data_IF_472039653462
#
_entry.id   IF_472039653462
#
_cell.length_a   1.000
_cell.length_b   1.000
_cell.length_c   1.000
_cell.angle_alpha   90.00
_cell.angle_beta   90.00
_cell.angle_gamma   90.00
#
_symmetry.space_group_name_H-M   'P 1'
#
loop_
_entity.id
_entity.type
_entity.pdbx_description
1 polymer ?
#
# COMPACT_ATOMS: atom_id res chain seq x y z
N UNK A 1 -1.85 21.03 29.96
CA UNK A 1 -1.64 19.88 29.73
C UNK A 1 -2.56 19.36 28.84
N UNK A 2 -3.64 19.67 28.36
CA UNK A 2 -4.22 19.20 27.90
C UNK A 2 -4.22 19.47 25.98
N UNK A 3 -3.54 20.51 25.85
CA UNK A 3 -2.99 20.71 24.78
C UNK A 3 -2.11 19.80 24.09
N UNK A 4 -0.77 19.45 25.21
CA UNK A 4 -0.37 18.32 24.78
C UNK A 4 -1.00 16.91 24.06
N UNK A 5 -2.08 16.66 24.90
CA UNK A 5 -2.34 15.28 24.52
C UNK A 5 -3.14 15.22 23.17
N UNK A 6 -4.20 16.25 23.15
CA UNK A 6 -4.56 16.75 21.86
C UNK A 6 -3.67 16.75 20.62
N UNK A 7 -2.44 17.25 21.24
CA UNK A 7 -1.84 17.15 19.54
C UNK A 7 -1.24 15.89 19.69
N UNK A 8 -1.15 15.20 20.35
CA UNK A 8 -0.88 13.41 20.12
C UNK A 8 -1.86 12.80 19.82
N UNK A 9 -2.97 12.63 19.68
CA UNK A 9 -4.06 12.49 19.47
C UNK A 9 -4.23 12.27 17.87
N UNK A 10 -3.81 14.08 17.53
CA UNK A 10 -3.83 14.65 16.08
C UNK A 10 -2.88 13.76 15.85
N UNK A 11 -1.47 13.75 16.34
CA UNK A 11 -0.21 13.02 15.44
C UNK A 11 -0.77 11.68 14.96
N UNK A 12 -1.49 11.00 15.94
CA UNK A 12 -1.52 9.72 15.71
C UNK A 12 -2.28 9.30 14.94
N UNK A 13 -3.66 10.13 14.40
CA UNK A 13 -4.73 10.45 13.16
C UNK A 13 -3.87 10.44 11.70
N UNK A 14 -3.14 11.40 12.16
CA UNK A 14 -2.33 11.11 10.84
C UNK A 14 -1.11 10.68 10.38
N UNK A 15 -0.92 9.69 11.28
CA UNK A 15 -0.21 8.72 10.78
C UNK A 15 -0.57 7.45 9.82
N UNK A 16 -1.92 7.60 11.15
CA UNK A 16 -3.07 6.18 10.95
C UNK A 16 -3.13 6.58 9.07
N UNK A 17 -3.68 7.95 8.81
CA UNK A 17 -4.29 8.14 7.67
C UNK A 17 -3.26 7.74 6.16
N UNK A 18 -2.31 8.62 6.45
CA UNK A 18 -1.03 8.27 5.73
C UNK A 18 -0.42 6.87 5.11
N UNK A 19 -0.40 5.57 6.57
CA UNK A 19 -0.34 4.79 6.15
C UNK A 19 -1.54 4.20 5.72
N UNK A 20 -2.52 4.40 5.99
CA UNK A 20 -3.79 3.65 5.07
C UNK A 20 -3.82 3.84 3.40
N UNK A 21 -3.30 5.28 3.38
CA UNK A 21 -3.36 5.78 2.13
C UNK A 21 -2.43 5.00 1.42
N UNK A 22 -1.38 4.82 2.12
CA UNK A 22 -0.09 3.80 1.63
C UNK A 22 -0.42 2.57 0.92
N UNK A 23 -1.24 2.29 1.85
CA UNK A 23 -1.41 0.24 1.84
C UNK A 23 -2.46 0.21 0.62
N UNK A 24 -3.57 1.36 0.71
CA UNK A 24 -4.53 1.14 -0.49
C UNK A 24 -3.40 1.57 -1.90
N UNK A 25 -2.58 2.41 -1.61
CA UNK A 25 -1.45 2.24 -3.06
C UNK A 25 -1.16 1.14 -3.45
N UNK A 26 -0.46 0.40 -2.60
CA UNK A 26 0.10 -0.48 -2.81
C UNK A 26 -0.50 -1.60 -2.72
N UNK A 27 -1.43 -1.78 -2.46
CA UNK A 27 -2.56 -2.87 -2.65
C UNK A 27 -3.83 -2.68 -3.83
N UNK A 28 -3.46 -1.79 -4.42
CA UNK A 28 -3.86 -0.98 -5.55
C UNK A 28 -5.32 -0.84 -5.69
N UNK A 29 -5.90 -0.71 -4.41
CA UNK A 29 -7.66 -0.47 -3.55
C UNK A 29 -7.77 0.85 -4.10
N UNK A 30 -8.68 0.87 -4.78
CA UNK A 30 -9.36 2.40 -4.85
C UNK A 30 -9.71 2.64 -3.38
N UNK A 31 -8.96 3.26 -2.40
CA UNK A 31 -10.04 3.43 -1.08
C UNK A 31 -10.07 5.08 -1.15
N UNK A 32 -11.44 5.25 -0.50
CA UNK A 32 -11.53 6.37 -0.01
C UNK A 32 -11.23 6.91 1.66
N UNK A 33 -10.62 7.78 2.26
CA UNK A 33 -9.35 7.74 3.38
C UNK A 33 -10.17 9.07 3.86
N UNK A 34 -11.11 8.94 4.56
CA UNK A 34 -11.93 10.77 5.06
C UNK A 34 -11.56 10.61 6.95
N UNK A 35 -11.09 11.69 7.20
CA UNK A 35 -10.72 11.64 8.85
C UNK A 35 -11.59 12.53 9.20
N UNK A 36 -11.97 12.20 10.39
CA UNK A 36 -12.81 13.27 11.23
C UNK A 36 -14.41 13.08 11.53
N UNK A 37 -14.76 12.00 10.36
CA UNK A 37 -15.96 12.24 9.52
C UNK A 37 -16.71 11.70 10.92
N UNK A 38 -18.31 12.78 10.48
CA UNK A 38 -19.44 12.26 11.24
C UNK A 38 -20.31 11.90 10.34
N UNK A 39 -21.14 10.41 11.32
CA UNK A 39 -21.56 9.43 10.32
C UNK A 39 -23.17 9.45 10.84
N UNK A 40 -24.12 9.57 10.70
CA UNK A 40 -25.46 9.63 11.29
C UNK A 40 -26.22 8.16 11.07
N UNK A 41 -26.41 7.96 12.53
CA UNK A 41 -27.03 6.55 13.07
C UNK A 41 -27.84 5.96 12.90
N UNK A 42 -28.76 5.29 12.90
CA UNK A 42 -30.02 4.29 12.89
C UNK A 42 -30.88 5.54 13.88
N UNK A 43 -30.06 5.63 15.57
CA UNK A 43 -30.65 6.56 16.37
C UNK A 43 -30.70 8.12 16.31
N UNK A 44 -30.52 8.43 15.01
CA UNK A 44 -30.73 9.90 14.72
C UNK A 44 -29.13 11.00 15.17
N UNK A 45 -28.47 10.20 15.50
CA UNK A 45 -27.17 10.74 16.66
C UNK A 45 -26.02 10.77 15.41
N UNK A 46 -25.63 11.66 15.37
CA UNK A 46 -24.09 11.68 14.80
C UNK A 46 -23.24 11.63 15.36
N UNK A 47 -22.43 10.52 14.70
CA UNK A 47 -21.33 9.55 15.33
C UNK A 47 -19.96 10.10 14.82
N UNK A 48 -18.86 10.48 15.22
CA UNK A 48 -17.51 11.05 14.70
C UNK A 48 -16.78 9.64 14.93
N UNK A 49 -16.25 9.87 14.02
CA UNK A 49 -15.14 8.62 13.69
C UNK A 49 -13.68 9.27 13.77
N UNK A 50 -12.59 8.79 13.79
CA UNK A 50 -11.27 9.27 13.84
C UNK A 50 -11.06 8.98 12.11
N UNK A 51 -10.72 8.12 11.53
CA UNK A 51 -10.64 7.84 10.12
C UNK A 51 -12.05 6.30 9.62
N UNK A 52 -11.89 6.96 8.81
CA UNK A 52 -13.51 6.00 7.91
C UNK A 52 -12.09 5.28 6.65
N UNK A 53 -11.88 4.53 6.22
CA UNK A 53 -11.16 3.65 5.15
C UNK A 53 -12.85 3.17 4.55
N UNK A 54 -12.70 3.41 2.99
CA UNK A 54 -14.21 2.95 2.21
C UNK A 54 -13.20 2.58 0.94
N UNK A 55 -14.48 1.19 0.59
CA UNK A 55 -13.56 0.71 -1.00
C UNK A 55 -14.80 -0.22 -1.38
N UNK A 56 -15.07 0.29 -2.78
CA UNK A 56 -15.95 -1.25 -3.47
C UNK A 56 -14.89 -2.16 -3.86
N UNK A 57 -15.83 -3.03 -3.65
CA UNK A 57 -15.46 -4.62 -4.78
C UNK A 57 -16.39 -5.70 -5.06
N UNK A 58 -16.82 -5.83 -6.14
CA UNK A 58 -18.21 -6.59 -6.74
C UNK A 58 -19.01 -5.82 -6.20
N UNK A 59 -19.55 -4.51 -6.51
CA UNK A 59 -20.13 -3.74 -5.92
C UNK A 59 -20.95 -3.70 -4.83
N UNK A 60 -20.18 -4.14 -3.57
CA UNK A 60 -19.94 -4.28 -2.19
C UNK A 60 -19.27 -3.04 -1.36
N UNK A 61 -19.66 -2.30 -0.83
CA UNK A 61 -19.37 -1.10 -0.16
C UNK A 61 -18.41 -1.55 1.23
N UNK A 62 -17.37 -1.56 1.15
CA UNK A 62 -16.86 -2.40 2.26
C UNK A 62 -16.07 -0.76 3.31
N UNK A 63 -16.20 -0.69 4.68
CA UNK A 63 -16.36 0.22 5.46
C UNK A 63 -15.58 0.03 6.21
N UNK A 64 -14.45 0.49 6.95
CA UNK A 64 -13.75 0.30 7.98
C UNK A 64 -13.38 1.49 8.93
N UNK A 65 -14.24 1.72 10.78
CA UNK A 65 -13.86 2.93 11.26
C UNK A 65 -12.74 2.26 11.97
N UNK A 66 -11.79 3.50 12.21
CA UNK A 66 -10.28 3.12 12.60
C UNK A 66 -10.94 4.08 13.89
N UNK A 67 -10.84 3.95 15.09
CA UNK A 67 -10.86 4.48 16.25
C UNK A 67 -8.99 4.88 16.85
N UNK A 68 -8.90 6.09 17.15
CA UNK A 68 -7.18 6.19 17.65
C UNK A 68 -7.44 6.28 19.01
N UNK A 69 -6.61 6.27 19.92
CA UNK A 69 -6.61 6.40 21.40
C UNK A 69 -4.89 6.76 21.91
N UNK A 70 -4.26 7.69 21.74
CA UNK A 70 -2.56 8.25 21.89
C UNK A 70 -2.78 8.12 23.46
N UNK A 71 -3.08 7.42 24.45
CA UNK A 71 -3.27 7.64 25.70
C UNK A 71 -2.11 6.58 26.95
N UNK A 72 -1.69 7.35 27.87
CA UNK A 72 -0.82 7.10 28.60
C UNK A 72 -1.32 5.63 29.59
N UNK A 73 -2.73 5.56 29.42
CA UNK A 73 -3.63 4.69 30.22
C UNK A 73 -4.15 3.37 29.51
N UNK A 74 -3.87 2.31 30.05
CA UNK A 74 -4.61 1.16 29.34
C UNK A 74 -6.13 1.37 28.92
N UNK A 75 -6.18 1.45 27.67
CA UNK A 75 -7.99 1.10 27.60
C UNK A 75 -8.89 0.73 28.01
N UNK A 76 -9.97 1.17 28.95
CA UNK A 76 -11.02 0.68 29.72
C UNK A 76 -11.84 -0.14 28.60
N UNK A 77 -13.16 -0.82 29.70
CA UNK A 77 -13.99 -1.11 29.14
C UNK A 77 -15.55 0.27 28.56
N UNK A 78 -15.37 0.94 28.75
CA UNK A 78 -16.51 1.92 28.16
C UNK A 78 -15.93 2.43 27.30
N UNK A 79 -14.74 3.17 26.64
CA UNK A 79 -14.06 3.27 25.57
C UNK A 79 -14.59 2.19 24.80
N UNK A 80 -14.55 0.67 24.69
CA UNK A 80 -14.40 -0.08 23.53
C UNK A 80 -16.07 -0.12 23.23
N UNK A 81 -16.63 0.02 24.70
CA UNK A 81 -18.38 -0.34 24.57
C UNK A 81 -19.02 0.85 23.89
N UNK A 82 -18.52 2.19 24.70
CA UNK A 82 -18.71 3.23 23.32
C UNK A 82 -18.59 3.55 22.12
N UNK A 83 -17.62 2.53 21.51
CA UNK A 83 -17.01 2.59 19.96
C UNK A 83 -17.96 1.51 18.91
N UNK A 84 -18.23 0.53 20.38
CA UNK A 84 -19.09 -0.56 19.80
C UNK A 84 -20.41 -0.44 19.32
N UNK A 85 -21.27 0.72 20.56
CA UNK A 85 -22.00 1.56 20.37
C UNK A 85 -22.20 2.61 18.96
N UNK A 86 -20.98 3.09 19.10
CA UNK A 86 -21.01 3.70 17.47
C UNK A 86 -21.15 3.02 16.02
N UNK A 87 -20.43 2.26 16.04
CA UNK A 87 -20.61 0.86 15.26
C UNK A 87 -21.97 0.15 14.72
N UNK A 88 -22.83 0.16 15.72
CA UNK A 88 -24.20 -0.46 15.69
C UNK A 88 -25.06 0.41 15.35
N UNK A 89 -24.90 1.67 15.56
CA UNK A 89 -25.77 2.38 15.69
C UNK A 89 -25.82 3.46 13.68
N UNK A 90 -24.31 3.18 13.37
CA UNK A 90 -24.46 3.46 11.86
C UNK A 90 -24.69 2.37 11.06
N UNK A 91 -23.87 1.36 11.49
CA UNK A 91 -24.25 -0.10 10.70
C UNK A 91 -23.34 -0.12 9.43
N UNK A 92 -23.34 -1.56 8.99
CA UNK A 92 -22.50 -2.10 7.93
C UNK A 92 -20.89 -1.14 7.57
N UNK A 93 -20.49 -1.36 8.75
CA UNK A 93 -19.40 -0.74 9.25
C UNK A 93 -18.67 -1.70 10.10
N UNK A 94 -17.18 -1.94 10.20
CA UNK A 94 -16.14 -2.70 10.73
C UNK A 94 -15.67 -1.62 11.57
N UNK A 95 -14.92 -2.08 12.77
CA UNK A 95 -13.94 -1.46 13.62
C UNK A 95 -12.88 -1.87 14.07
N UNK A 96 -11.87 -1.14 14.20
CA UNK A 96 -10.62 -0.96 14.47
C UNK A 96 -10.61 -0.13 15.53
N UNK A 97 -10.02 -0.68 16.89
CA UNK A 97 -9.13 0.34 18.04
C UNK A 97 -8.08 0.37 17.96
N UNK A 98 -7.48 1.54 17.63
CA UNK A 98 -5.95 1.61 18.02
C UNK A 98 -5.54 2.44 18.83
N UNK A 99 -4.62 1.66 19.83
CA UNK A 99 -4.19 2.51 20.89
C UNK A 99 -2.32 2.27 21.05
N UNK A 100 -1.87 3.16 21.45
CA UNK A 100 -0.42 2.94 22.05
C UNK A 100 0.02 2.18 23.51
N UNK A 101 -1.10 1.67 23.90
CA UNK A 101 -1.41 1.03 25.39
C UNK A 101 -2.24 -0.33 25.26
N UNK A 102 -2.30 -1.43 26.11
CA UNK A 102 -2.78 -2.47 26.32
C UNK A 102 -4.54 -2.14 26.33
N UNK A 103 -5.25 -3.11 25.92
CA UNK A 103 -6.53 -2.97 26.52
C UNK A 103 -6.63 -3.62 28.17
N UNK A 104 -7.61 -3.05 29.27
CA UNK A 104 -7.71 -3.74 30.45
C UNK A 104 -8.73 -5.04 30.27
N UNK A 105 -8.44 -5.60 31.03
CA UNK A 105 -8.88 -7.25 30.90
C UNK A 105 -10.63 -6.81 30.49
N UNK A 106 -11.69 -6.01 31.47
CA UNK A 106 -12.87 -5.81 30.35
C UNK A 106 -12.86 -5.28 29.29
N UNK A 107 -12.33 -4.40 28.84
CA UNK A 107 -12.24 -4.17 27.39
C UNK A 107 -11.88 -5.15 26.54
N UNK A 108 -11.09 -6.26 26.94
CA UNK A 108 -10.90 -7.21 25.88
C UNK A 108 -11.84 -7.75 25.62
N UNK A 109 -12.63 -8.14 26.57
CA UNK A 109 -13.73 -9.14 26.26
C UNK A 109 -15.09 -8.11 25.54
N UNK A 110 -15.12 -6.91 25.65
CA UNK A 110 -15.87 -6.14 24.94
C UNK A 110 -15.35 -6.55 23.04
N UNK A 111 -13.88 -5.95 23.25
CA UNK A 111 -13.69 -6.28 21.24
C UNK A 111 -13.64 -7.77 21.26
N UNK A 112 -13.41 -8.87 22.03
CA UNK A 112 -13.70 -9.99 21.37
C UNK A 112 -15.25 -10.56 21.01
N UNK A 113 -16.52 -9.76 21.84
CA UNK A 113 -17.63 -10.12 21.91
C UNK A 113 -18.46 -9.28 21.02
N UNK A 114 -17.74 -8.06 20.45
CA UNK A 114 -17.94 -7.15 19.82
C UNK A 114 -17.49 -6.93 18.20
N UNK A 115 -16.92 -7.94 18.00
CA UNK A 115 -16.18 -8.29 16.71
C UNK A 115 -14.80 -6.89 16.19
N UNK A 116 -14.34 -5.88 17.63
CA UNK A 116 -13.94 -4.59 17.05
C UNK A 116 -12.22 -5.70 16.94
N UNK A 117 -11.74 -5.31 15.95
CA UNK A 117 -10.14 -5.53 15.82
C UNK A 117 -9.56 -4.81 16.95
N UNK A 118 -8.71 -5.43 17.70
CA UNK A 118 -7.77 -4.28 18.61
C UNK A 118 -6.18 -4.43 18.05
N UNK A 119 -5.53 -2.84 17.52
CA UNK A 119 -4.47 -3.17 17.14
C UNK A 119 -3.70 -2.10 18.47
N UNK A 120 -2.54 -2.68 18.58
CA UNK A 120 -1.51 -1.44 19.31
C UNK A 120 -0.76 -1.50 18.76
N UNK A 121 -0.86 0.21 18.63
CA UNK A 121 0.06 1.25 17.64
C UNK A 121 1.77 0.66 17.24
N UNK A 122 2.45 -0.11 18.39
CA UNK A 122 3.69 -0.51 17.99
C UNK A 122 3.93 -1.82 17.34
N UNK A 123 2.80 -2.07 17.09
CA UNK A 123 2.44 -3.46 16.21
C UNK A 123 1.84 -2.94 14.74
N UNK A 124 1.03 -2.57 14.71
CA UNK A 124 0.92 -1.55 13.61
C UNK A 124 1.66 -1.04 12.74
N UNK A 125 2.65 -0.02 13.95
CA UNK A 125 3.66 0.68 13.31
C UNK A 125 5.03 -0.60 12.84
N UNK A 126 5.36 -2.04 13.27
CA UNK A 126 6.16 -2.88 12.75
C UNK A 126 5.33 -3.34 11.68
N UNK A 127 4.45 -3.43 11.32
CA UNK A 127 3.44 -3.62 10.29
C UNK A 127 3.58 -2.87 9.03
N UNK A 128 3.78 -1.24 9.58
CA UNK A 128 3.62 -0.76 8.47
C UNK A 128 5.39 -0.33 7.86
N UNK A 129 6.32 -0.42 9.26
CA UNK A 129 7.67 -0.47 9.13
C UNK A 129 8.42 -1.85 8.14
N UNK A 130 7.75 -2.69 8.51
CA UNK A 130 7.67 -4.14 7.57
C UNK A 130 7.58 -3.53 6.11
N UNK A 131 6.71 -2.74 5.60
CA UNK A 131 6.22 -2.16 4.58
C UNK A 131 7.16 -1.09 4.24
N UNK A 132 7.95 -0.17 5.24
CA UNK A 132 8.47 1.10 4.91
C UNK A 132 9.80 0.90 5.04
N UNK A 133 10.62 0.46 5.99
CA UNK A 133 11.78 0.18 6.41
C UNK A 133 12.90 -0.69 5.35
N UNK A 134 12.30 -0.96 3.73
CA UNK A 134 13.45 -1.66 3.11
C UNK A 134 12.89 -1.15 2.08
N UNK A 135 11.52 -0.94 1.44
CA UNK A 135 11.20 -0.77 -0.01
C UNK A 135 10.14 -0.15 -0.09
N UNK A 136 10.22 1.12 -0.69
CA UNK A 136 9.44 1.81 -1.58
C UNK A 136 9.34 1.00 -3.16
N UNK A 137 10.27 -0.01 -3.28
CA UNK A 137 10.70 -1.06 -4.53
C UNK A 137 9.71 -2.12 -4.32
N UNK A 138 8.96 -2.19 -5.68
CA UNK A 138 8.37 -3.90 -5.66
C UNK A 138 9.16 -4.77 -5.58
N UNK A 139 8.31 -5.77 -4.64
CA UNK A 139 9.58 -7.13 -4.70
C UNK A 139 8.07 -7.92 -5.12
N UNK A 140 8.58 -9.39 -5.11
CA UNK A 140 7.83 -10.43 -5.40
C UNK A 140 6.62 -10.56 -5.93
N UNK A 141 5.94 -9.67 -4.21
CA UNK A 141 4.59 -9.52 -4.33
C UNK A 141 3.89 -8.24 -4.66
N UNK A 142 4.99 -7.57 -5.36
CA UNK A 142 3.81 -6.29 -5.64
C UNK A 142 3.29 -6.55 -7.23
N UNK A 143 2.06 -6.46 -7.16
CA UNK A 143 1.33 -6.57 -8.01
C UNK A 143 2.06 -5.44 -9.68
N UNK A 144 1.90 -6.20 -10.41
CA UNK A 144 2.59 -5.58 -12.19
C UNK A 144 1.37 -4.87 -12.93
N UNK A 145 0.58 -4.08 -12.68
CA UNK A 145 -0.23 -3.36 -13.34
C UNK A 145 1.03 -1.73 -13.63
N UNK A 146 0.64 -1.79 -15.07
CA UNK A 146 0.95 -2.35 -16.34
C UNK A 146 2.48 -3.34 -16.27
N UNK A 147 3.09 -3.22 -15.66
CA UNK A 147 4.69 -3.65 -16.05
C UNK A 147 5.31 -4.51 -15.06
N UNK A 148 6.18 -5.05 -15.13
CA UNK A 148 7.30 -6.38 -14.27
C UNK A 148 8.59 -5.83 -15.08
N UNK A 149 9.37 -5.67 -14.08
CA UNK A 149 10.87 -5.88 -14.23
C UNK A 149 11.86 -5.95 -13.84
N UNK A 150 13.30 -6.18 -13.75
CA UNK A 150 14.21 -6.18 -13.06
C UNK A 150 14.59 -5.42 -12.15
N UNK A 151 15.17 -5.58 -10.89
CA UNK A 151 15.38 -5.14 -9.82
C UNK A 151 16.87 -6.00 -9.29
N UNK A 152 17.92 -4.83 -8.95
CA UNK A 152 18.92 -5.33 -8.27
C UNK A 152 18.96 -5.11 -6.68
N UNK A 153 18.89 -6.19 -5.86
CA UNK A 153 18.31 -5.79 -4.23
C UNK A 153 19.56 -5.24 -3.29
N UNK A 154 20.68 -5.48 -4.50
CA UNK A 154 21.97 -5.13 -3.51
C UNK A 154 21.85 -3.19 -3.83
N UNK A 155 21.70 -2.59 -4.52
CA UNK A 155 21.79 -1.63 -5.45
C UNK A 155 21.74 -0.54 -4.14
N UNK A 156 22.30 0.84 -4.20
CA UNK A 156 22.04 1.44 -2.66
C UNK A 156 21.16 3.06 -3.82
N UNK A 157 21.38 3.04 -5.15
CA UNK A 157 20.53 4.52 -5.40
C UNK A 157 19.99 3.43 -6.77
N UNK A 158 19.12 4.85 -7.47
CA UNK A 158 17.95 4.41 -8.34
C UNK A 158 18.52 3.50 -9.96
N UNK A 159 19.58 4.22 -10.22
CA UNK A 159 21.08 3.60 -11.33
C UNK A 159 21.18 2.04 -11.07
N UNK A 160 21.96 1.82 -9.38
CA UNK A 160 22.08 0.49 -9.05
C UNK A 160 21.02 -0.59 -9.06
N UNK A 161 19.77 0.24 -8.36
CA UNK A 161 18.99 -0.53 -8.06
C UNK A 161 18.13 -1.54 -9.42
N UNK A 162 17.79 0.20 -10.25
CA UNK A 162 16.97 -0.40 -11.46
C UNK A 162 17.85 -0.91 -12.78
N UNK A 163 17.97 -2.37 -12.90
CA UNK A 163 18.81 -2.84 -14.18
C UNK A 163 18.47 -2.50 -15.48
N UNK A 164 19.60 -1.68 -15.98
CA UNK A 164 19.69 -1.23 -17.18
C UNK A 164 20.50 -2.25 -17.95
N UNK A 165 20.35 -2.05 -19.29
CA UNK A 165 20.85 -3.20 -20.50
C UNK A 165 21.08 -2.01 -21.34
N UNK A 166 22.06 -2.08 -21.98
CA UNK A 166 22.88 -0.83 -22.75
C UNK A 166 22.17 0.37 -22.97
N UNK A 167 21.86 1.00 -21.50
CA UNK A 167 21.13 2.03 -21.37
C UNK A 167 19.97 1.98 -21.19
N UNK A 168 18.96 1.04 -21.62
CA UNK A 168 17.58 0.50 -21.98
C UNK A 168 16.98 -0.27 -20.55
N UNK A 169 15.73 0.87 -19.75
CA UNK A 169 15.00 -0.34 -18.83
C UNK A 169 13.98 -1.09 -19.66
N UNK A 170 13.72 -2.37 -18.91
CA UNK A 170 13.11 -3.00 -19.78
C UNK A 170 11.74 -3.08 -19.27
N UNK A 171 10.28 -3.04 -19.34
CA UNK A 171 9.29 -3.34 -19.07
C UNK A 171 8.55 -3.98 -19.70
N UNK A 172 7.63 -5.35 -19.19
CA UNK A 172 7.09 -6.67 -19.24
C UNK A 172 5.59 -6.21 -18.98
N UNK A 173 4.41 -6.19 -19.88
CA UNK A 173 3.20 -6.34 -20.02
C UNK A 173 2.91 -7.69 -19.23
N UNK A 174 3.87 -8.73 -19.36
CA UNK A 174 3.35 -10.08 -18.97
C UNK A 174 4.46 -10.67 -18.16
N UNK A 175 3.95 -10.80 -16.64
CA UNK A 175 4.63 -11.84 -15.77
C UNK A 175 5.59 -13.01 -16.45
N UNK A 176 4.79 -13.22 -17.08
CA UNK A 176 5.10 -14.87 -17.74
C UNK A 176 6.47 -14.69 -18.79
N UNK A 177 6.18 -13.54 -19.33
CA UNK A 177 7.11 -13.41 -21.06
C UNK A 177 8.25 -12.83 -20.51
N UNK A 178 8.06 -11.88 -18.75
CA UNK A 178 9.13 -11.34 -17.91
C UNK A 178 10.13 -12.35 -17.54
N UNK A 179 9.38 -13.80 -16.81
CA UNK A 179 9.95 -15.06 -16.23
C UNK A 179 10.58 -15.76 -17.05
N UNK A 180 10.12 -15.84 -18.54
CA UNK A 180 10.83 -16.53 -19.74
C UNK A 180 12.10 -15.50 -20.46
N UNK A 181 12.16 -14.44 -20.05
CA UNK A 181 12.96 -13.31 -20.02
C UNK A 181 14.22 -14.10 -19.45
N UNK A 182 13.90 -14.21 -18.40
CA UNK A 182 14.90 -14.18 -17.17
C UNK A 182 15.56 -15.71 -17.30
N UNK A 183 14.66 -16.70 -17.34
CA UNK A 183 14.83 -18.20 -17.63
C UNK A 183 16.31 -18.24 -19.13
N UNK A 184 15.63 -17.48 -19.96
CA UNK A 184 16.10 -17.40 -21.20
C UNK A 184 17.55 -16.77 -20.99
N UNK A 185 17.32 -15.61 -21.01
CA UNK A 185 18.49 -14.47 -21.17
C UNK A 185 19.38 -13.88 -20.40
N UNK A 186 18.20 -14.56 -19.09
CA UNK A 186 19.21 -13.66 -17.60
C UNK A 186 19.58 -15.27 -16.80
N UNK A 187 20.07 -16.43 -17.42
CA UNK A 187 20.16 -17.57 -16.80
C UNK A 187 21.61 -17.95 -16.01
N UNK A 188 22.22 -16.50 -15.63
CA UNK A 188 23.54 -16.81 -14.75
C UNK A 188 23.82 -15.22 -14.41
N UNK A 189 22.78 -14.49 -14.31
CA UNK A 189 22.31 -13.40 -13.34
C UNK A 189 22.48 -13.15 -11.93
N UNK A 190 23.13 -12.58 -11.25
CA UNK A 190 23.93 -12.16 -10.21
C UNK A 190 22.73 -12.77 -8.90
N UNK A 191 22.49 -13.36 -8.23
CA UNK A 191 21.47 -14.05 -7.01
C UNK A 191 20.53 -12.69 -6.40
N UNK A 192 21.27 -11.37 -6.32
CA UNK A 192 20.71 -10.12 -6.08
C UNK A 192 19.73 -10.34 -7.36
N UNK A 193 19.70 -10.03 -8.03
CA UNK A 193 18.45 -9.69 -9.42
C UNK A 193 17.38 -10.73 -9.36
N UNK A 194 15.82 -9.50 -9.10
CA UNK A 194 14.76 -10.23 -8.64
C UNK A 194 13.93 -9.71 -9.75
N UNK A 195 12.48 -10.46 -10.51
CA UNK A 195 11.74 -10.11 -10.94
C UNK A 195 10.64 -9.47 -10.21
N UNK A 196 9.74 -8.12 -10.31
CA UNK A 196 8.98 -8.01 -9.31
C UNK A 196 7.97 -6.63 -10.21
N UNK A 197 6.93 -6.63 -10.10
CA UNK A 197 5.46 -5.88 -10.50
C UNK A 197 5.84 -4.43 -9.96
N UNK A 198 6.08 -3.98 -11.47
CA UNK A 198 5.88 -2.13 -11.06
C UNK A 198 4.97 -1.23 -10.59
N UNK A 199 4.88 -0.76 -9.41
CA UNK A 199 4.10 -0.22 -8.90
C UNK A 199 3.72 0.93 -9.23
N UNK A 200 2.39 1.92 -9.01
CA UNK A 200 2.13 3.79 -9.95
C UNK A 200 3.37 4.42 -9.52
N UNK A 201 3.86 4.30 -7.82
CA UNK A 201 4.62 4.98 -7.28
C UNK A 201 6.05 4.43 -8.41
N UNK A 202 6.51 3.88 -8.63
CA UNK A 202 8.05 3.52 -8.98
C UNK A 202 7.72 3.76 -10.40
N UNK A 203 6.41 3.81 -11.28
CA UNK A 203 6.15 4.25 -12.63
C UNK A 203 6.53 5.32 -12.24
N UNK A 204 6.26 6.46 -11.70
CA UNK A 204 6.69 7.72 -11.49
C UNK A 204 7.98 8.35 -10.99
N UNK A 205 8.69 7.28 -10.30
CA UNK A 205 9.80 7.58 -10.50
C UNK A 205 10.75 7.27 -11.25
N UNK A 206 10.62 6.34 -12.19
CA UNK A 206 11.09 5.68 -13.59
C UNK A 206 11.11 6.70 -14.67
N UNK A 207 9.78 7.54 -14.27
CA UNK A 207 9.18 8.38 -15.54
C UNK A 207 10.44 9.82 -15.05
N UNK A 208 10.74 10.04 -14.06
CA UNK A 208 11.36 11.38 -13.35
C UNK A 208 12.89 10.80 -13.69
N UNK A 209 13.33 9.92 -12.99
CA UNK A 209 14.74 9.51 -13.47
C UNK A 209 15.01 9.30 -14.90
N UNK A 210 14.18 9.06 -15.90
CA UNK A 210 14.44 8.81 -17.31
C UNK A 210 14.92 10.21 -17.95
N UNK A 211 14.20 10.92 -17.23
CA UNK A 211 14.59 12.50 -18.06
C UNK A 211 15.86 12.67 -17.31
N UNK A 212 16.29 12.87 -15.82
CA UNK A 212 17.05 13.15 -15.25
C UNK A 212 18.24 12.43 -15.71
N UNK A 213 18.61 11.20 -15.88
CA UNK A 213 19.68 10.26 -16.23
C UNK A 213 19.64 9.53 -17.87
N UNK A 214 18.63 10.12 -18.56
CA UNK A 214 18.93 10.09 -20.02
C UNK A 214 18.82 8.85 -20.62
N UNK A 215 18.39 7.65 -19.83
CA UNK A 215 18.18 6.39 -20.30
C UNK A 215 16.92 6.45 -20.78
N UNK A 216 16.54 4.89 -21.84
CA UNK A 216 15.58 4.40 -22.65
C UNK A 216 14.78 3.94 -22.18
N UNK A 217 13.27 4.02 -21.99
CA UNK A 217 12.21 2.77 -22.20
C UNK A 217 12.29 1.72 -23.26
N UNK A 218 12.28 0.65 -22.76
CA UNK A 218 11.48 -0.40 -23.73
C UNK A 218 10.92 -0.98 -23.33
N UNK A 219 9.16 -1.41 -23.90
CA UNK A 219 8.53 -2.05 -23.65
C UNK A 219 8.24 -2.99 -24.09
N UNK A 220 8.44 -4.07 -23.56
CA UNK A 220 8.58 -5.89 -24.35
C UNK A 220 7.18 -5.80 -24.88
N UNK A 221 6.96 -6.20 -26.40
CA UNK A 221 5.88 -6.67 -26.86
C UNK A 221 6.51 -7.67 -27.59
N UNK A 222 5.71 -8.64 -27.47
CA UNK A 222 5.93 -9.84 -28.45
C UNK A 222 5.33 -10.21 -29.51
N UNK A 223 5.96 -10.60 -30.38
CA UNK A 223 5.23 -11.06 -31.59
C UNK A 223 5.61 -12.61 -31.28
N UNK A 224 4.31 -13.31 -30.82
CA UNK A 224 4.58 -15.27 -30.50
C UNK A 224 5.64 -15.69 -31.47
N UNK A 225 5.63 -15.21 -32.75
CA UNK A 225 6.76 -16.08 -34.03
C UNK A 225 8.01 -15.79 -33.58
N UNK A 226 8.53 -14.71 -33.46
CA UNK A 226 9.80 -14.20 -33.27
C UNK A 226 10.44 -15.05 -31.75
N UNK A 227 9.69 -15.04 -30.84
CA UNK A 227 10.14 -15.20 -29.68
C UNK A 227 11.23 -17.07 -29.96
N UNK A 228 10.68 -18.01 -30.79
CA UNK A 228 11.32 -19.15 -30.73
C UNK A 228 12.58 -19.09 -31.59
N UNK A 229 12.78 -17.63 -32.35
CA UNK A 229 14.33 -17.45 -32.55
C UNK A 229 14.98 -16.88 -31.80
N UNK A 230 14.86 -16.78 -30.38
CA UNK A 230 15.52 -16.01 -29.56
C UNK A 230 15.69 -14.17 -29.69
N UNK A 231 14.38 -14.04 -30.56
CA UNK A 231 14.67 -12.76 -31.11
C UNK A 231 13.85 -11.54 -29.75
N UNK A 232 14.54 -10.53 -29.17
CA UNK A 232 13.23 -10.02 -28.27
C UNK A 232 13.39 -8.44 -28.81
N UNK A 233 11.90 -8.38 -29.33
CA UNK A 233 11.49 -6.80 -29.61
C UNK A 233 10.84 -6.28 -28.04
N UNK A 234 11.88 -4.95 -28.00
CA UNK A 234 11.50 -3.97 -27.30
C UNK A 234 11.28 -2.72 -27.93
N UNK A 235 10.08 -2.17 -28.00
CA UNK A 235 9.39 -1.11 -28.41
C UNK A 235 10.00 0.07 -27.60
N UNK A 236 10.73 1.04 -28.20
CA UNK A 236 11.04 2.16 -27.40
C UNK A 236 9.67 2.97 -27.09
N UNK A 237 9.63 3.53 -25.62
CA UNK A 237 8.28 3.94 -25.05
C UNK A 237 8.94 5.12 -24.17
N UNK A 238 8.15 6.20 -25.58
CA UNK A 238 8.27 7.55 -24.75
C UNK A 238 7.83 8.46 -23.53
N UNK A 239 8.39 8.93 -22.74
CA UNK A 239 8.19 9.71 -21.74
C UNK A 239 6.35 9.95 -21.74
N UNK A 240 6.15 10.73 -22.86
CA UNK A 240 4.71 10.75 -22.92
C UNK A 240 4.06 9.51 -22.99
N UNK A 241 4.16 8.70 -23.32
CA UNK A 241 3.68 7.36 -23.62
C UNK A 241 3.35 6.87 -22.39
N UNK A 242 4.20 6.87 -21.33
CA UNK A 242 4.11 6.41 -20.06
C UNK A 242 3.28 7.11 -19.19
N UNK A 243 2.59 8.33 -19.72
CA UNK A 243 1.57 9.22 -18.89
C UNK A 243 0.32 8.48 -19.21
N UNK A 244 0.28 7.71 -20.11
CA UNK A 244 -1.05 6.99 -20.48
C UNK A 244 -1.54 5.41 -19.12
N UNK A 245 -0.20 5.04 -18.78
CA UNK A 245 -0.37 4.22 -17.99
C UNK A 245 0.07 4.44 -16.08
N UNK A 246 -0.01 5.87 -16.01
CA UNK A 246 -0.08 6.90 -14.74
C UNK A 246 -1.39 6.66 -14.38
N UNK A 247 -2.03 6.12 -12.79
CA UNK A 247 -3.25 6.78 -12.73
C UNK A 247 -3.17 7.14 -11.76
#
# INVERSE_FOLDING_TARGET
MFNKFKNRGRTLENIIEETCKKIAEDERINAKISKRIPLIGADKATHEFDILYEYEHFGLQYRVAIECKSWNKAINKSQLTDFAYKLKSVGNINGIFLSETKLQKGAKLVSEYEDIKFIRYSDFRSFSLSQNEKYLLPNYRSIGDPFWMFINKSGTDFLEQNVLFNNILYLFESKYYAMEFQRRVLKQMNEDIELVGVSQSHLRDIKVSQIKYKFQIGLFNPIHEEWERNQFHFSPLDTEEIDWFIR
#
